data_IF_755266275271
#
_entry.id   IF_755266275271
#
_cell.length_a   1.000
_cell.length_b   1.000
_cell.length_c   1.000
_cell.angle_alpha   90.00
_cell.angle_beta   90.00
_cell.angle_gamma   90.00
#
_symmetry.space_group_name_H-M   'P 1'
#
loop_
_entity.id
_entity.type
_entity.pdbx_description
1 polymer ?
#
# COMPACT_ATOMS: atom_id res chain seq x y z
N UNK A 1 10.05 23.09 -6.83
CA UNK A 1 9.02 23.85 -6.42
C UNK A 1 8.27 22.76 -5.16
N UNK A 2 8.09 24.01 -4.27
CA UNK A 2 7.09 23.04 -3.14
C UNK A 2 6.03 22.62 -3.75
N UNK A 3 5.04 21.48 -3.44
CA UNK A 3 4.02 21.00 -4.14
C UNK A 3 2.83 21.89 -3.92
N UNK A 4 2.55 22.65 -2.75
CA UNK A 4 1.70 23.46 -2.24
C UNK A 4 1.34 24.82 -2.83
N UNK A 5 2.77 25.07 -3.46
CA UNK A 5 2.66 26.43 -4.60
C UNK A 5 2.66 25.88 -6.04
N UNK A 6 3.20 25.32 -6.69
CA UNK A 6 3.69 24.62 -8.20
C UNK A 6 2.72 23.67 -8.37
N UNK A 7 2.77 22.47 -7.77
CA UNK A 7 2.09 21.46 -7.60
C UNK A 7 -0.16 22.24 -7.90
N UNK A 8 -0.03 23.09 -6.91
CA UNK A 8 -1.28 23.60 -6.76
C UNK A 8 -1.82 24.50 -8.27
N UNK A 9 -0.83 24.87 -8.58
CA UNK A 9 -0.78 25.56 -10.04
C UNK A 9 -0.93 25.03 -11.02
N UNK A 10 -0.17 24.04 -11.16
CA UNK A 10 -0.56 23.44 -12.52
C UNK A 10 -2.14 22.17 -12.21
N UNK A 11 -2.22 22.06 -11.10
CA UNK A 11 -3.81 21.00 -11.03
C UNK A 11 -4.55 22.03 -11.65
N UNK A 12 -4.60 23.91 -11.15
CA UNK A 12 -5.54 24.36 -11.72
C UNK A 12 -5.19 25.21 -12.60
N UNK A 13 -4.24 25.07 -13.67
CA UNK A 13 -3.89 25.52 -14.71
C UNK A 13 -5.18 25.27 -15.47
N UNK A 14 -5.37 26.36 -16.48
CA UNK A 14 -6.65 25.69 -17.68
C UNK A 14 -6.20 25.47 -18.77
N UNK A 15 -4.90 25.72 -18.82
CA UNK A 15 -4.22 25.08 -20.55
C UNK A 15 -3.52 23.70 -19.63
N UNK A 16 -3.80 23.34 -18.81
CA UNK A 16 -3.68 21.60 -18.58
C UNK A 16 -5.21 20.66 -19.05
N UNK A 17 -5.15 19.70 -19.18
CA UNK A 17 -5.90 18.67 -20.00
C UNK A 17 -6.18 17.90 -19.36
N UNK A 18 -4.98 17.28 -18.48
CA UNK A 18 -4.60 16.18 -17.65
C UNK A 18 -3.93 16.12 -16.80
N UNK A 19 -3.95 15.78 -15.63
CA UNK A 19 -3.06 15.41 -14.18
C UNK A 19 -3.65 14.12 -13.61
N UNK A 20 -1.77 13.62 -13.66
CA UNK A 20 -1.71 12.09 -12.99
C UNK A 20 -1.10 12.70 -11.70
N UNK A 21 -1.42 12.08 -10.95
CA UNK A 21 -0.61 12.73 -9.38
C UNK A 21 -0.37 10.88 -8.50
N UNK A 22 0.82 10.92 -7.76
CA UNK A 22 1.07 9.77 -6.81
C UNK A 22 1.54 10.56 -5.65
N UNK A 23 0.94 10.45 -4.85
CA UNK A 23 1.42 10.73 -2.91
C UNK A 23 0.05 10.62 -2.26
N UNK A 24 0.02 11.42 -1.59
CA UNK A 24 -0.98 11.39 -0.04
C UNK A 24 -2.52 11.56 -0.77
N UNK A 25 -3.18 10.59 0.35
CA UNK A 25 -4.71 10.30 0.15
C UNK A 25 -5.46 11.63 0.27
N UNK A 26 -4.72 12.44 1.37
CA UNK A 26 -5.54 14.29 1.55
C UNK A 26 -5.09 15.10 0.15
N UNK A 27 -3.51 14.84 -0.61
CA UNK A 27 -3.52 16.02 -1.57
C UNK A 27 -4.28 15.23 -2.51
N UNK A 28 -4.54 13.99 -2.92
CA UNK A 28 -5.71 13.15 -3.95
C UNK A 28 -7.15 14.31 -4.27
N UNK A 29 -7.69 14.40 -2.58
CA UNK A 29 -8.39 14.93 -2.29
C UNK A 29 -8.35 16.47 -2.71
N UNK A 30 -7.43 17.08 -2.17
CA UNK A 30 -6.97 18.10 -2.89
C UNK A 30 -7.36 18.43 -4.01
N UNK A 31 -6.43 17.79 -5.24
CA UNK A 31 -6.69 18.26 -6.27
C UNK A 31 -7.91 18.08 -6.95
N UNK A 32 -8.51 16.51 -6.23
CA UNK A 32 -10.00 16.75 -6.86
C UNK A 32 -11.12 17.94 -6.88
N UNK A 33 -10.70 18.48 -5.65
CA UNK A 33 -11.40 19.46 -5.28
C UNK A 33 -11.07 20.68 -6.17
N UNK A 34 -9.95 20.16 -6.49
CA UNK A 34 -9.03 22.02 -7.75
C UNK A 34 -9.21 22.17 -8.54
N UNK A 35 -9.49 20.84 -9.32
CA UNK A 35 -9.65 20.12 -11.05
C UNK A 35 -10.85 21.14 -11.62
N UNK A 36 -11.86 20.90 -11.11
CA UNK A 36 -13.70 21.23 -11.89
C UNK A 36 -13.19 22.93 -11.46
N UNK A 37 -12.57 23.42 -11.27
CA UNK A 37 -12.08 25.41 -10.80
C UNK A 37 -11.93 26.00 -12.19
N UNK A 38 -11.04 25.43 -13.02
CA UNK A 38 -10.57 25.96 -13.90
C UNK A 38 -10.63 25.44 -15.74
N UNK A 39 -11.19 23.80 -15.50
CA UNK A 39 -11.53 23.02 -16.72
C UNK A 39 -11.88 21.87 -16.19
N UNK A 40 -12.26 20.90 -17.30
CA UNK A 40 -13.00 19.28 -17.05
C UNK A 40 -11.71 18.35 -17.05
N UNK A 41 -10.67 18.88 -16.54
CA UNK A 41 -9.30 18.34 -17.26
C UNK A 41 -10.05 16.83 -16.65
N UNK A 42 -9.32 15.57 -17.30
CA UNK A 42 -8.82 14.29 -16.69
C UNK A 42 -7.90 14.37 -15.66
N UNK A 43 -8.22 13.19 -14.23
CA UNK A 43 -7.26 13.36 -13.14
C UNK A 43 -7.63 11.88 -13.07
N UNK A 44 -6.37 10.84 -12.74
CA UNK A 44 -6.11 9.87 -12.66
C UNK A 44 -5.25 9.54 -10.78
N UNK A 45 -5.40 9.33 -9.93
CA UNK A 45 -4.65 9.17 -8.44
C UNK A 45 -4.16 7.80 -8.48
N UNK A 46 -3.09 7.48 -7.79
CA UNK A 46 -2.22 6.90 -7.18
C UNK A 46 -1.78 7.51 -5.61
N UNK A 47 -3.03 6.92 -4.71
CA UNK A 47 -2.84 7.40 -3.44
C UNK A 47 -2.19 6.56 -2.58
N UNK A 48 -2.46 6.71 -1.37
CA UNK A 48 -2.16 5.57 -0.24
C UNK A 48 -2.88 4.52 0.13
N UNK A 49 -1.92 3.11 0.64
CA UNK A 49 -2.59 2.01 1.64
C UNK A 49 -2.58 1.63 2.51
N UNK A 50 -3.19 0.56 2.81
CA UNK A 50 -3.52 0.22 4.14
C UNK A 50 -3.55 -1.88 3.65
N UNK A 51 -2.56 -1.92 3.05
CA UNK A 51 -2.65 -3.55 2.22
C UNK A 51 -2.65 -4.73 3.20
N UNK A 52 -3.67 -5.56 3.24
CA UNK A 52 -3.70 -6.65 3.61
C UNK A 52 -2.90 -7.63 3.05
N UNK A 53 -1.98 -8.74 4.35
CA UNK A 53 -0.86 -9.76 3.70
C UNK A 53 -1.57 -10.87 4.54
N UNK A 54 -2.04 -12.00 3.96
CA UNK A 54 -3.20 -13.03 4.57
C UNK A 54 -2.11 -14.13 4.48
N UNK A 55 -2.22 -14.68 5.91
CA UNK A 55 -1.03 -15.79 6.13
C UNK A 55 -1.99 -17.22 6.30
N UNK A 56 -2.25 -18.18 5.68
CA UNK A 56 -2.41 -19.18 6.19
C UNK A 56 -2.17 -20.11 6.82
N UNK A 57 -3.13 -20.89 7.23
CA UNK A 57 -1.85 -22.34 8.41
C UNK A 57 -1.45 -23.50 7.46
N UNK A 58 -2.16 -23.51 6.33
CA UNK A 58 -1.22 -24.17 5.45
C UNK A 58 0.02 -24.01 4.34
N UNK A 59 0.42 -22.28 5.09
CA UNK A 59 1.54 -21.31 4.11
C UNK A 59 2.50 -22.29 4.45
N UNK A 60 3.65 -22.42 3.64
CA UNK A 60 5.41 -22.54 4.08
C UNK A 60 5.78 -21.07 4.60
N UNK A 61 5.55 -21.53 6.23
CA UNK A 61 6.18 -20.44 7.13
C UNK A 61 7.27 -19.56 6.63
N UNK A 62 8.13 -19.95 6.46
CA UNK A 62 9.82 -19.83 5.73
C UNK A 62 9.16 -18.37 4.68
N UNK A 63 8.61 -19.02 3.96
CA UNK A 63 8.04 -18.34 2.34
C UNK A 63 7.24 -16.91 3.13
N UNK A 64 6.47 -17.37 3.70
CA UNK A 64 5.51 -16.21 4.43
C UNK A 64 6.06 -15.30 5.62
N UNK A 65 7.30 -15.44 6.41
CA UNK A 65 8.28 -14.55 6.92
C UNK A 65 8.78 -13.56 5.81
N UNK A 66 9.41 -14.03 4.99
CA UNK A 66 10.34 -13.69 3.99
C UNK A 66 9.50 -12.43 2.85
N UNK A 67 8.46 -13.25 2.77
CA UNK A 67 7.09 -12.56 1.94
C UNK A 67 6.45 -11.16 2.47
N UNK A 68 6.55 -11.25 3.83
CA UNK A 68 6.03 -10.14 4.99
C UNK A 68 6.97 -9.17 5.16
N UNK A 69 8.45 -9.66 5.52
CA UNK A 69 9.63 -8.68 5.72
C UNK A 69 9.43 -7.92 4.67
N UNK A 70 10.05 -8.54 3.47
CA UNK A 70 9.87 -8.06 2.03
C UNK A 70 8.66 -6.81 1.80
N UNK A 71 7.26 -6.97 1.84
CA UNK A 71 6.30 -6.77 1.37
C UNK A 71 6.16 -5.61 1.84
N UNK A 72 6.67 -5.46 3.22
CA UNK A 72 6.38 -4.22 4.33
C UNK A 72 7.91 -3.13 4.38
N UNK A 73 9.22 -4.12 4.72
CA UNK A 73 10.06 -3.14 5.15
C UNK A 73 11.36 -3.17 3.76
N UNK A 74 10.80 -3.01 2.40
CA UNK A 74 11.36 -2.72 1.58
C UNK A 74 11.37 -1.14 1.71
N UNK A 75 12.24 0.05 1.27
CA UNK A 75 11.88 0.80 1.26
C UNK A 75 11.66 1.88 2.91
N UNK A 76 12.69 0.82 3.79
CA UNK A 76 11.99 1.30 5.50
C UNK A 76 10.22 1.81 5.17
N UNK A 77 9.70 1.15 4.64
CA UNK A 77 8.39 0.77 4.73
C UNK A 77 7.62 2.20 4.26
N UNK A 78 8.00 2.53 3.56
CA UNK A 78 7.86 4.13 2.69
C UNK A 78 7.16 3.43 0.96
N UNK A 79 6.44 2.67 1.79
CA UNK A 79 5.56 1.95 0.16
C UNK A 79 3.98 2.06 0.20
N UNK A 80 3.14 2.63 -0.71
CA UNK A 80 1.95 2.61 -0.49
C UNK A 80 1.14 1.19 -0.65
N UNK A 81 1.83 0.02 -0.99
CA UNK A 81 1.23 -1.16 -1.25
C UNK A 81 1.79 -1.91 -0.14
N UNK A 82 2.71 -1.10 1.19
CA UNK A 82 3.29 -2.55 2.24
C UNK A 82 2.38 -3.00 2.71
N UNK A 83 2.50 -4.15 3.14
CA UNK A 83 1.58 -5.16 3.92
C UNK A 83 1.31 -4.99 5.20
N UNK A 84 1.13 -3.65 5.76
CA UNK A 84 0.84 -3.36 6.64
C UNK A 84 -0.04 -4.13 7.70
N UNK A 85 -0.91 -4.39 7.41
CA UNK A 85 -1.79 -5.22 7.76
C UNK A 85 -1.19 -6.92 7.81
N UNK A 86 -0.88 -7.34 8.49
CA UNK A 86 -0.51 -8.98 8.58
C UNK A 86 -1.67 -9.61 9.12
N UNK A 87 -2.39 -10.07 8.65
CA UNK A 87 -3.43 -11.28 8.84
C UNK A 87 -3.28 -12.86 8.96
N UNK A 88 -3.00 -13.21 10.11
CA UNK A 88 -2.22 -14.64 10.33
C UNK A 88 -3.00 -15.72 10.83
N UNK A 89 -3.81 -16.31 10.26
CA UNK A 89 -4.93 -17.87 10.57
C UNK A 89 -3.88 -18.31 12.15
N UNK A 90 -5.33 -18.55 13.01
CA UNK A 90 -5.03 -18.97 14.44
C UNK A 90 -3.58 -19.78 14.60
N UNK A 91 -3.99 -21.28 13.86
CA UNK A 91 -2.73 -22.40 13.90
C UNK A 91 -1.52 -22.22 13.86
N UNK A 92 -1.27 -21.19 13.17
CA UNK A 92 0.49 -20.78 13.26
C UNK A 92 0.84 -19.14 13.80
N UNK A 93 -0.18 -18.71 14.27
CA UNK A 93 -0.27 -17.02 14.76
C UNK A 93 1.19 -17.27 15.77
N UNK A 94 1.31 -17.77 16.78
CA UNK A 94 2.27 -17.35 18.01
C UNK A 94 3.47 -17.54 17.26
N UNK A 95 3.51 -18.95 16.04
CA UNK A 95 4.95 -19.27 15.78
C UNK A 95 5.40 -17.99 14.59
N UNK A 96 4.13 -17.82 13.65
CA UNK A 96 4.81 -16.73 12.77
C UNK A 96 5.10 -15.15 13.51
N UNK A 97 4.70 -14.40 14.46
CA UNK A 97 4.75 -13.75 15.72
C UNK A 97 6.35 -13.62 16.04
N UNK A 98 6.26 -14.86 16.60
CA UNK A 98 8.10 -15.30 16.93
C UNK A 98 9.07 -14.74 15.74
N UNK A 99 8.83 -15.13 15.02
CA UNK A 99 9.65 -15.50 13.82
C UNK A 99 9.87 -14.17 13.25
N UNK A 100 9.24 -12.91 12.97
CA UNK A 100 8.45 -11.84 12.46
C UNK A 100 9.84 -11.44 13.69
N UNK A 101 9.51 -10.89 14.79
CA UNK A 101 10.62 -10.27 15.10
C UNK A 101 11.60 -10.62 15.37
N UNK A 102 12.03 -11.91 15.31
CA UNK A 102 13.46 -12.56 15.14
C UNK A 102 14.10 -11.53 13.92
N UNK A 103 13.22 -12.13 12.68
CA UNK A 103 13.62 -11.33 11.32
C UNK A 103 13.69 -9.85 11.48
N UNK A 104 12.79 -9.04 12.22
CA UNK A 104 12.33 -7.65 12.01
C UNK A 104 14.00 -7.30 13.04
N UNK A 105 14.69 -7.91 13.44
CA UNK A 105 15.23 -7.32 15.32
C UNK A 105 16.80 -8.01 14.84
N UNK A 106 16.85 -8.82 13.04
CA UNK A 106 17.99 -9.24 12.37
C UNK A 106 18.89 -8.26 11.41
N UNK A 107 17.35 -7.45 11.27
CA UNK A 107 17.62 -6.78 9.98
C UNK A 107 18.43 -5.65 10.79
N UNK A 108 19.65 -5.18 9.53
CA UNK A 108 21.19 -4.12 9.67
C UNK A 108 19.76 -2.62 9.17
N UNK A 109 20.41 -1.93 10.42
CA UNK A 109 19.87 -0.60 10.13
C UNK A 109 20.33 0.22 9.81
N UNK A 110 20.62 1.20 9.10
CA UNK A 110 22.31 1.89 8.88
C UNK A 110 22.69 2.67 7.33
N UNK A 111 23.72 3.19 7.57
CA UNK A 111 24.35 4.04 6.13
C UNK A 111 23.94 2.97 5.01
N UNK A 112 23.33 4.08 4.22
CA UNK A 112 22.61 3.24 2.48
C UNK A 112 23.90 2.76 1.64
N UNK A 113 25.10 3.29 1.64
CA UNK A 113 25.81 3.08 1.38
C UNK A 113 26.98 2.09 1.86
N UNK A 114 26.60 1.35 2.79
CA UNK A 114 26.87 -0.23 3.50
C UNK A 114 26.15 -1.46 2.72
N UNK A 115 27.24 -2.04 2.26
CA UNK A 115 26.44 -3.41 1.70
C UNK A 115 25.99 -3.83 2.19
N UNK A 116 26.39 -4.17 4.08
CA UNK A 116 25.56 -5.03 4.76
C UNK A 116 24.23 -4.45 5.27
N UNK A 117 23.80 -3.20 5.08
CA UNK A 117 22.72 -2.51 5.44
C UNK A 117 21.51 -2.79 4.75
N UNK A 118 20.27 -3.40 5.40
CA UNK A 118 18.97 -3.60 5.00
C UNK A 118 18.07 -2.57 4.56
N UNK A 119 18.05 -1.76 6.09
CA UNK A 119 17.12 -0.30 5.98
C UNK A 119 18.15 0.63 6.42
N UNK A 120 17.62 1.70 5.46
CA UNK A 120 18.39 2.92 5.31
C UNK A 120 17.56 4.11 6.25
N UNK A 121 17.54 5.26 5.95
CA UNK A 121 16.72 6.73 7.09
C UNK A 121 15.44 6.95 6.10
N UNK A 122 14.44 6.86 7.44
CA UNK A 122 12.91 7.68 6.89
C UNK A 122 13.17 8.98 6.16
N UNK A 123 12.87 9.46 4.94
CA UNK A 123 12.37 10.13 4.28
C UNK A 123 13.13 11.90 4.56
N UNK A 124 12.34 12.18 6.07
CA UNK A 124 12.55 13.42 6.73
C UNK A 124 11.80 13.18 7.83
N UNK A 125 12.40 15.05 9.00
CA UNK A 125 11.91 14.73 10.55
C UNK A 125 10.60 14.90 10.11
N UNK A 126 9.68 15.26 9.53
CA UNK A 126 8.29 15.48 10.25
C UNK A 126 7.37 13.67 9.31
N UNK A 127 8.23 12.97 8.99
CA UNK A 127 8.07 11.36 8.54
C UNK A 127 8.23 10.39 10.08
N UNK A 128 9.55 11.08 10.10
CA UNK A 128 9.70 9.81 11.37
C UNK A 128 9.09 10.52 12.80
N UNK A 129 8.93 11.69 12.90
CA UNK A 129 8.00 11.95 14.11
C UNK A 129 6.56 11.18 13.67
N UNK A 130 6.19 11.43 12.84
CA UNK A 130 4.88 10.87 12.32
C UNK A 130 4.85 9.10 13.11
N UNK A 131 5.94 8.70 12.40
CA UNK A 131 5.78 7.39 12.52
C UNK A 131 6.36 6.71 14.36
N UNK A 132 7.14 7.64 14.96
CA UNK A 132 7.24 7.08 16.37
C UNK A 132 6.13 7.72 17.23
N UNK A 133 4.97 8.74 16.49
CA UNK A 133 3.52 9.08 16.79
C UNK A 133 2.80 7.98 16.99
N UNK A 134 2.54 7.12 15.47
CA UNK A 134 2.22 6.07 15.79
C UNK A 134 2.55 4.65 16.19
N UNK A 135 3.84 4.45 16.85
CA UNK A 135 4.31 3.76 17.63
C UNK A 135 3.79 3.51 19.16
N UNK A 136 4.48 4.89 19.19
CA UNK A 136 3.47 5.24 20.66
C UNK A 136 1.53 5.08 20.95
N UNK A 137 0.79 5.49 19.87
CA UNK A 137 -0.86 5.20 19.75
C UNK A 137 -1.22 3.52 19.94
N UNK A 138 -0.49 2.75 19.20
CA UNK A 138 -0.42 1.39 19.17
C UNK A 138 -0.22 0.84 20.56
N UNK A 139 1.15 1.16 21.13
CA UNK A 139 1.44 1.44 22.55
C UNK A 139 0.20 1.37 23.70
N UNK A 140 -0.40 2.54 23.45
CA UNK A 140 -1.35 2.74 24.16
C UNK A 140 -3.09 2.52 23.83
N UNK A 141 -3.11 1.90 23.05
CA UNK A 141 -4.31 1.66 22.59
C UNK A 141 -4.47 -0.34 22.69
N UNK A 142 -3.52 -0.76 22.85
CA UNK A 142 -3.22 -1.67 24.01
C UNK A 142 -2.25 -3.01 23.22
N UNK A 143 -1.43 -2.68 21.81
CA UNK A 143 -0.96 -3.35 20.50
C UNK A 143 0.51 -4.10 21.14
N UNK A 144 0.38 -5.31 21.46
CA UNK A 144 1.92 -5.84 21.60
C UNK A 144 2.94 -5.70 21.28
N UNK A 145 4.06 -4.62 21.46
CA UNK A 145 5.13 -4.69 20.53
C UNK A 145 6.08 -5.36 21.32
N UNK A 146 6.45 -6.52 19.63
CA UNK A 146 7.37 -7.79 19.79
C UNK A 146 8.43 -7.22 19.48
N UNK A 147 9.08 -6.20 18.92
CA UNK A 147 10.32 -5.74 17.96
C UNK A 147 10.27 -4.18 17.61
N UNK A 148 11.64 -3.34 18.06
CA UNK A 148 11.85 -2.30 17.40
C UNK A 148 10.98 -1.24 18.28
N UNK A 149 10.10 -0.67 17.85
CA UNK A 149 9.11 0.99 18.61
C UNK A 149 10.01 1.82 18.55
N UNK A 150 11.29 2.51 18.32
CA UNK A 150 12.13 3.75 18.41
C UNK A 150 13.31 3.83 17.59
N UNK A 151 13.50 5.04 18.05
CA UNK A 151 14.61 5.55 17.12
C UNK A 151 16.05 4.70 17.01
N UNK A 152 16.72 4.46 15.84
CA UNK A 152 17.60 3.49 15.88
C UNK A 152 18.93 4.80 15.86
N UNK A 153 20.12 4.70 16.25
CA UNK A 153 21.34 6.07 16.39
C UNK A 153 21.24 7.36 17.10
N UNK A 154 21.34 8.04 16.49
CA UNK A 154 21.61 9.76 17.57
C UNK A 154 21.32 10.21 15.67
N UNK A 155 22.26 9.81 14.81
CA UNK A 155 22.01 11.11 13.86
C UNK A 155 21.01 10.31 12.59
N UNK A 156 20.78 10.96 11.60
CA UNK A 156 19.47 10.83 10.21
C UNK A 156 18.31 10.39 11.40
N UNK A 157 17.33 9.71 10.34
CA UNK A 157 16.03 9.65 10.69
C UNK A 157 16.01 8.18 10.83
N UNK A 158 16.58 7.55 11.53
CA UNK A 158 16.28 5.93 11.43
C UNK A 158 15.50 5.67 12.27
N UNK A 159 14.67 4.64 12.23
CA UNK A 159 13.59 3.67 12.89
C UNK A 159 14.23 2.47 12.80
N UNK A 160 14.02 1.71 13.87
CA UNK A 160 14.44 0.22 14.60
C UNK A 160 12.66 -0.43 13.21
N UNK A 161 12.91 -1.60 12.96
CA UNK A 161 11.90 -2.23 12.46
C UNK A 161 10.73 -2.61 13.65
N UNK A 162 9.74 -2.50 13.31
CA UNK A 162 8.83 -2.25 14.38
C UNK A 162 7.85 -3.35 13.77
N UNK A 163 7.19 -4.39 15.09
CA UNK A 163 6.39 -5.17 15.07
C UNK A 163 5.55 -4.93 15.99
N UNK A 164 4.16 -4.92 15.68
CA UNK A 164 2.97 -5.47 16.91
C UNK A 164 2.57 -6.35 16.12
N UNK A 165 2.28 -7.73 17.70
CA UNK A 165 0.90 -8.18 17.44
C UNK A 165 -0.24 -8.08 18.11
N UNK A 166 -1.06 -8.92 18.60
CA UNK A 166 -2.50 -9.09 19.04
C UNK A 166 -3.07 -7.65 18.80
N UNK A 167 -3.05 -6.91 17.52
CA UNK A 167 -3.52 -5.64 16.79
C UNK A 167 -5.01 -6.34 16.87
N UNK A 168 -6.22 -5.68 17.13
CA UNK A 168 -7.05 -5.33 16.58
C UNK A 168 -7.95 -4.43 15.49
N UNK A 169 -9.01 -4.81 14.69
CA UNK A 169 -8.78 -4.08 13.52
C UNK A 169 -9.42 -2.60 13.98
N UNK A 170 -9.97 -2.12 15.06
CA UNK A 170 -9.90 -0.94 15.35
C UNK A 170 -9.21 0.24 16.00
N UNK A 171 -7.72 -0.46 16.19
CA UNK A 171 -6.73 0.28 16.41
C UNK A 171 -6.23 1.08 15.42
N UNK A 172 -6.02 2.60 15.62
CA UNK A 172 -5.19 3.69 14.79
C UNK A 172 -4.37 3.03 14.04
N UNK A 173 -3.66 1.92 14.13
CA UNK A 173 -2.52 1.50 13.69
C UNK A 173 -2.43 0.38 12.74
N UNK A 174 -3.72 -0.22 12.73
CA UNK A 174 -4.45 -0.75 11.72
C UNK A 174 -5.66 -0.31 10.73
N UNK A 175 -5.82 1.17 11.39
CA UNK A 175 -6.75 1.70 10.07
C UNK A 175 -6.04 2.63 9.51
N UNK A 176 -5.02 3.30 10.08
CA UNK A 176 -4.23 4.31 9.27
C UNK A 176 -2.95 4.02 8.52
N UNK A 177 -2.68 4.65 7.19
CA UNK A 177 -1.66 4.37 6.54
C UNK A 177 -0.45 5.14 7.46
N UNK A 178 0.76 4.41 7.94
CA UNK A 178 1.94 5.01 8.38
C UNK A 178 2.70 5.45 7.82
N UNK A 179 3.07 4.58 6.66
CA UNK A 179 4.45 5.09 5.80
C UNK A 179 5.78 4.92 6.30
N UNK A 180 5.78 3.77 6.89
CA UNK A 180 6.81 3.26 8.03
C UNK A 180 6.97 1.97 8.42
N UNK A 181 8.23 1.67 8.38
CA UNK A 181 8.73 0.37 8.95
C UNK A 181 7.85 -0.20 10.15
N UNK A 182 6.62 -0.46 9.93
CA UNK A 182 5.99 -0.76 11.45
C UNK A 182 4.57 -1.52 10.95
N UNK A 183 5.02 -3.13 11.52
CA UNK A 183 4.28 -4.43 10.91
C UNK A 183 2.68 -4.23 12.04
N UNK A 184 1.77 -4.75 11.89
CA UNK A 184 0.92 -4.77 12.68
C UNK A 184 -0.02 -5.82 12.42
N UNK A 185 0.48 -7.10 13.24
CA UNK A 185 0.00 -8.54 13.03
C UNK A 185 -1.50 -8.89 13.91
N UNK A 186 -2.49 -9.22 13.28
CA UNK A 186 -3.91 -9.19 13.27
C UNK A 186 -4.01 -11.24 13.50
N UNK A 187 -4.94 -11.66 14.54
CA UNK A 187 -5.38 -13.26 14.46
C UNK A 187 -6.65 -13.28 13.61
N UNK A 188 -6.89 -14.22 12.61
CA UNK A 188 -7.93 -14.64 12.27
C UNK A 188 -8.46 -15.84 11.91
N UNK A 189 -9.29 -16.51 11.73
CA UNK A 189 -10.04 -17.82 12.11
C UNK A 189 -10.11 -18.54 10.61
N UNK A 190 -11.43 -17.76 10.02
CA UNK A 190 -12.08 -18.41 8.76
C UNK A 190 -11.49 -17.66 7.37
N UNK A 191 -11.79 -18.06 6.18
CA UNK A 191 -11.29 -17.21 5.20
C UNK A 191 -12.35 -16.36 5.25
N UNK A 192 -13.18 -16.26 5.19
CA UNK A 192 -14.74 -15.18 5.00
C UNK A 192 -14.51 -14.28 6.27
N UNK A 193 -13.62 -14.63 7.27
CA UNK A 193 -13.82 -13.51 8.37
C UNK A 193 -12.49 -12.91 7.74
N UNK A 194 -11.95 -13.14 7.79
CA UNK A 194 -10.42 -12.24 6.84
C UNK A 194 -10.75 -11.47 5.86
N UNK A 195 -11.51 -12.34 4.80
CA UNK A 195 -12.07 -11.19 3.61
C UNK A 195 -12.47 -10.13 3.81
N UNK A 196 -13.67 -10.37 4.86
CA UNK A 196 -14.37 -8.87 5.22
C UNK A 196 -14.07 -8.41 5.91
N UNK A 197 -13.17 -8.48 7.27
CA UNK A 197 -11.99 -7.52 7.80
C UNK A 197 -10.93 -6.84 6.98
N UNK A 198 -9.70 -7.29 5.85
CA UNK A 198 -9.44 -7.16 4.83
C UNK A 198 -10.31 -6.04 4.13
N UNK A 199 -11.35 -6.29 3.75
CA UNK A 199 -12.50 -4.86 3.00
C UNK A 199 -12.79 -3.70 4.15
N UNK A 200 -12.80 -4.25 5.38
CA UNK A 200 -12.87 -3.49 6.03
C UNK A 200 -12.08 -2.15 5.90
N UNK A 201 -11.55 -1.11 5.34
CA UNK A 201 -10.38 -0.26 5.25
C UNK A 201 -10.91 1.08 4.00
N UNK A 202 -11.04 2.20 3.87
CA UNK A 202 -10.40 3.01 3.07
C UNK A 202 -10.16 2.73 1.93
N UNK A 203 -9.21 1.84 1.83
CA UNK A 203 -7.98 1.85 1.13
C UNK A 203 -8.35 0.53 0.15
N UNK A 204 -7.79 0.25 -0.78
CA UNK A 204 -7.51 -1.02 -1.66
C UNK A 204 -6.87 -0.87 -2.71
N UNK A 205 -5.56 -0.68 -2.53
CA UNK A 205 -3.97 -0.59 -3.25
C UNK A 205 -3.56 -2.00 -3.58
N UNK A 206 -3.51 -2.60 -2.75
CA UNK A 206 -2.62 -3.80 -2.87
C UNK A 206 -3.25 -4.81 -1.40
N UNK A 207 -2.81 -5.90 -1.55
CA UNK A 207 -2.90 -7.50 -0.86
C UNK A 207 -2.13 -8.59 -1.30
N UNK A 208 -1.61 -9.54 -0.43
CA UNK A 208 -1.32 -10.51 -0.35
C UNK A 208 -1.81 -12.00 0.45
N UNK A 209 -1.59 -12.94 -0.53
CA UNK A 209 -1.81 -14.12 0.37
C UNK A 209 -0.71 -15.19 0.20
N UNK A 210 -0.47 -15.73 1.52
CA UNK A 210 0.55 -17.00 1.33
C UNK A 210 -0.11 -17.99 1.75
N UNK A 211 -0.73 -19.52 0.79
CA UNK A 211 -0.73 -20.76 1.18
C UNK A 211 -0.27 -21.25 0.07
N UNK A 212 -0.38 -22.51 0.43
CA UNK A 212 -0.74 -24.02 -0.61
C UNK A 212 -1.53 -24.53 -0.92
N UNK A 213 -3.19 -24.20 -0.93
CA UNK A 213 -4.01 -24.28 -1.62
C UNK A 213 -4.78 -23.20 -2.44
N UNK A 214 -4.76 -24.08 -3.74
CA UNK A 214 -5.01 -23.18 -5.11
C UNK A 214 -6.39 -22.32 -4.77
N UNK A 215 -7.10 -22.83 -4.09
CA UNK A 215 -8.90 -22.77 -4.16
C UNK A 215 -8.82 -21.50 -2.87
N UNK A 216 -7.98 -21.65 -2.09
CA UNK A 216 -8.12 -20.91 -0.75
C UNK A 216 -7.63 -19.58 -1.28
N UNK A 217 -6.26 -19.16 -2.24
CA UNK A 217 -6.14 -18.56 -3.17
C UNK A 217 -6.78 -17.31 -3.84
N UNK A 218 -7.62 -18.25 -4.88
CA UNK A 218 -8.54 -17.91 -5.66
C UNK A 218 -10.07 -17.51 -4.90
N UNK A 219 -10.52 -17.56 -3.84
CA UNK A 219 -11.44 -17.24 -3.05
C UNK A 219 -11.19 -16.17 -2.35
N UNK A 220 -9.69 -16.22 -1.92
CA UNK A 220 -9.27 -14.59 -1.54
C UNK A 220 -9.21 -13.56 -2.23
N UNK A 221 -8.34 -13.89 -3.33
CA UNK A 221 -8.53 -13.32 -4.44
C UNK A 221 -9.30 -12.27 -4.99
N UNK A 222 -10.60 -13.17 -5.16
CA UNK A 222 -11.85 -13.29 -5.69
C UNK A 222 -12.28 -11.98 -5.07
N UNK A 223 -12.60 -12.01 -3.59
CA UNK A 223 -13.26 -11.77 -2.21
C UNK A 223 -12.78 -10.16 -1.96
N UNK A 224 -11.10 -10.14 -1.79
CA UNK A 224 -10.55 -8.86 -1.44
C UNK A 224 -10.77 -7.35 -2.63
N UNK A 225 -11.29 -6.61 -1.82
CA UNK A 225 -11.31 -5.79 -3.04
C UNK A 225 -10.49 -4.64 -3.21
N UNK A 226 -9.03 -4.61 -4.20
CA UNK A 226 -8.38 -4.32 -4.04
C UNK A 226 -7.25 -4.34 -5.77
N UNK A 227 -6.66 -3.40 -5.95
CA UNK A 227 -6.24 -3.08 -7.51
C UNK A 227 -5.05 -4.72 -7.86
N UNK A 228 -4.44 -4.94 -6.95
CA UNK A 228 -3.26 -6.07 -6.65
C UNK A 228 -3.60 -7.06 -6.07
N UNK A 229 -3.81 -8.51 -6.14
CA UNK A 229 -3.23 -9.48 -5.11
C UNK A 229 -2.45 -10.26 -5.62
N UNK A 230 -1.39 -10.43 -4.70
CA UNK A 230 0.33 -11.17 -4.57
C UNK A 230 -0.09 -12.41 -3.94
N UNK A 231 0.53 -13.17 -4.74
CA UNK A 231 -0.10 -14.88 -4.35
C UNK A 231 1.35 -15.32 -4.28
N UNK A 232 1.57 -15.88 -2.76
CA UNK A 232 3.16 -16.04 -2.50
C UNK A 232 4.45 -15.84 -3.26
N UNK A 233 4.23 -14.00 -3.16
CA UNK A 233 4.58 -13.51 -3.67
C UNK A 233 4.71 -12.10 -2.87
N UNK A 234 5.37 -11.05 -3.26
CA UNK A 234 4.99 -9.69 -2.78
C UNK A 234 5.97 -9.05 -3.68
N UNK A 235 5.60 -7.43 -3.96
CA UNK A 235 6.50 -6.25 -4.65
C UNK A 235 6.59 -6.84 -5.63
N UNK A 236 5.86 -7.82 -6.49
CA UNK A 236 6.34 -8.13 -8.06
C UNK A 236 5.75 -7.29 -9.01
N UNK A 237 6.48 -6.45 -10.07
CA UNK A 237 6.01 -5.31 -11.18
C UNK A 237 6.29 -6.00 -11.90
N UNK A 238 5.41 -5.88 -13.10
CA UNK A 238 6.05 -5.29 -14.59
C UNK A 238 5.42 -3.89 -15.13
N UNK A 239 5.90 -3.99 -16.57
CA UNK A 239 5.15 -2.72 -17.09
C UNK A 239 4.10 -2.84 -18.19
N UNK A 240 3.68 -4.07 -18.10
CA UNK A 240 2.14 -4.52 -18.77
C UNK A 240 1.36 -4.66 -17.78
N UNK A 241 1.90 -5.28 -16.92
CA UNK A 241 0.50 -5.16 -15.19
C UNK A 241 0.18 -3.62 -15.06
N UNK A 242 -1.43 -3.67 -15.15
CA UNK A 242 -2.21 -2.60 -14.73
C UNK A 242 -1.92 -2.11 -13.31
N UNK A 243 -1.58 -0.87 -12.64
CA UNK A 243 -1.56 -1.05 -11.79
C UNK A 243 -2.52 0.10 -11.14
N UNK A 244 -3.10 0.30 -9.64
CA UNK A 244 -3.62 1.12 -9.32
C UNK A 244 -4.85 0.25 -8.44
N UNK A 245 -5.29 2.11 -7.57
CA UNK A 245 -6.26 1.61 -6.43
C UNK A 245 -7.20 1.11 -6.38
N UNK A 246 -8.63 0.36 -5.16
CA UNK A 246 -9.77 1.05 -5.27
C UNK A 246 -9.93 1.45 -4.79
N UNK A 247 -11.20 2.54 -3.98
CA UNK A 247 -11.68 3.20 -2.97
C UNK A 247 -10.68 4.72 -3.03
N UNK A 248 -9.94 5.11 -1.49
CA UNK A 248 -9.37 6.15 -1.42
C UNK A 248 -7.93 5.59 -1.43
N UNK A 249 -7.49 4.66 -2.58
CA UNK A 249 -5.73 4.25 -2.48
C UNK A 249 -6.05 4.87 -4.61
N UNK A 250 -7.11 5.41 -5.02
CA UNK A 250 -7.06 6.26 -6.14
C UNK A 250 -8.05 6.32 -7.09
N UNK A 251 -7.96 6.40 -8.44
CA UNK A 251 -8.62 6.61 -9.90
C UNK A 251 -7.49 6.43 -10.51
N UNK A 252 -8.11 5.31 -11.82
CA UNK A 252 -7.53 5.11 -12.60
C UNK A 252 -6.68 4.24 -12.55
N UNK A 253 -5.73 3.63 -13.62
CA UNK A 253 -5.13 2.76 -13.54
C UNK A 253 -3.27 2.67 -14.20
N UNK A 254 -2.35 2.76 -13.60
CA UNK A 254 -0.91 2.96 -14.37
C UNK A 254 -0.29 1.48 -15.17
N UNK A 255 0.48 1.68 -16.17
CA UNK A 255 0.91 0.21 -17.01
C UNK A 255 0.39 -0.26 -17.67
N UNK A 256 1.13 -1.11 -18.84
CA UNK A 256 0.28 -1.63 -20.20
C UNK A 256 -0.42 -0.94 -20.37
N UNK A 257 -1.87 -1.56 -21.07
CA UNK A 257 -2.89 -0.80 -22.00
C UNK A 257 -3.86 0.29 -21.16
N UNK A 258 -4.01 -0.68 -20.30
CA UNK A 258 -5.23 0.35 -19.21
C UNK A 258 -4.33 1.50 -18.76
N UNK A 259 -3.16 1.74 -18.55
CA UNK A 259 -2.33 2.92 -18.52
C UNK A 259 -2.83 3.45 -19.68
N UNK A 260 -2.40 3.60 -21.16
CA UNK A 260 -2.73 4.25 -21.90
C UNK A 260 -3.90 5.19 -22.09
N UNK A 261 -5.01 4.67 -21.68
CA UNK A 261 -6.66 4.47 -21.60
C UNK A 261 -6.77 6.00 -21.00
N UNK A 262 -5.79 6.66 -20.34
CA UNK A 262 -5.44 7.66 -19.22
C UNK A 262 -5.13 8.30 -19.97
N UNK A 263 -4.37 8.46 -21.59
CA UNK A 263 -4.04 9.80 -21.53
C UNK A 263 -4.59 9.95 -23.34
N UNK A 264 -5.38 9.01 -23.89
CA UNK A 264 -5.72 8.49 -25.07
C UNK A 264 -7.25 9.19 -25.10
N UNK A 265 -8.06 10.07 -26.42
CA UNK A 265 -9.52 10.11 -26.27
C UNK A 265 -9.89 9.50 -27.41
N UNK A 266 -11.16 8.89 -27.22
CA UNK A 266 -11.95 8.34 -28.70
C UNK A 266 -12.76 9.52 -29.54
N UNK A 267 -11.80 9.77 -30.83
CA UNK A 267 -12.89 10.81 -31.90
C UNK A 267 -14.19 9.91 -32.73
N UNK A 268 -15.08 9.83 -33.12
CA UNK A 268 -16.00 9.57 -33.89
C UNK A 268 -16.15 10.38 -35.33
N UNK A 269 -15.52 9.68 -36.43
CA UNK A 269 -15.48 10.43 -37.43
C UNK A 269 -17.05 9.28 -38.72
N UNK A 270 -17.80 10.14 -38.98
CA UNK A 270 -19.02 10.09 -40.04
C UNK A 270 -18.80 10.60 -41.33
N UNK A 271 -18.48 9.90 -42.52
CA UNK A 271 -18.06 10.34 -43.59
C UNK A 271 -19.38 9.71 -44.73
N UNK A 272 -20.58 11.12 -44.89
CA UNK A 272 -21.22 11.01 -46.12
C UNK A 272 -21.12 10.59 -47.23
N UNK A 273 -21.15 9.76 -48.10
CA UNK A 273 -20.43 9.82 -49.47
C UNK A 273 -21.84 10.11 -50.31
N UNK A 274 -21.34 10.77 -51.53
CA UNK A 274 -22.53 11.33 -52.29
C UNK A 274 -23.82 9.87 -52.57
N UNK A 275 -22.77 8.81 -52.87
CA UNK A 275 -24.00 7.53 -53.65
C UNK A 275 -24.41 6.53 -52.67
N UNK A 276 -23.91 7.38 -51.44
CA UNK A 276 -24.91 6.26 -50.51
C UNK A 276 -26.56 6.81 -50.24
N UNK A 277 -27.31 5.86 -50.59
CA UNK A 277 -28.55 6.04 -50.28
C UNK A 277 -28.49 5.72 -48.74
N UNK A 278 -28.75 6.48 -47.46
CA UNK A 278 -28.81 6.11 -46.14
C UNK A 278 -30.71 4.48 -46.28
N UNK A 279 -29.87 3.88 -45.16
CA UNK A 279 -30.96 2.77 -45.46
C UNK A 279 -32.33 3.41 -44.42
#
# INVERSE_FOLDING_TARGET
GVGAKAGRHLAQHPNVDKVAFTGSTEVGYQIMRTSHVSNLKRITLELGGKSANIILDDADIDLAIQQSQLGLFMNQGQCCIAGTRVYVQEGIYDEFVKRSAEAANARVVGDPFDANTDQGSQIDEAQFEKILGYVEEGKKEGAKLVAGGKRHGDKGWFIEPTVFADVEDDMTIAREEIFGPVMSILKFKTIDEVIARANDSNYGLGAGVVTKNIDHAIKISNGIRTGTVYVNCYDVFDSNTPFGGFKDSGIGRENGELGLRNYLENKTVIIKRPDDSMP
#
